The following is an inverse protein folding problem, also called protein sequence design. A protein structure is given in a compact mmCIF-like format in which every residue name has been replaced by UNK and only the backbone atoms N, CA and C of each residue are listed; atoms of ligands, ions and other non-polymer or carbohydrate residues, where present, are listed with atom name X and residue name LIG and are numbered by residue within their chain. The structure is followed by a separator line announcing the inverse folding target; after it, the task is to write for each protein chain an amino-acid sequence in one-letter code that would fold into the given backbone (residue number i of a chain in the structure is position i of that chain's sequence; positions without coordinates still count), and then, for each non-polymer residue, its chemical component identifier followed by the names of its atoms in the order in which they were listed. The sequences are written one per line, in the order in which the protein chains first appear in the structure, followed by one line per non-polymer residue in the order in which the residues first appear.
data_IF_600228456510
#
_entry.id   IF_600228456510
#
_cell.length_a   1.000
_cell.length_b   1.000
_cell.length_c   1.000
_cell.angle_alpha   90.00
_cell.angle_beta   90.00
_cell.angle_gamma   90.00
#
_symmetry.space_group_name_H-M   'P 1'
#
loop_
_entity.id
_entity.type
_entity.pdbx_description
1 polymer ?
#
# COMPACT_ATOMS: atom_id res chain seq x y z
N UNK A 1 26.96 -19.44 -16.83
CA UNK A 1 25.10 -19.62 -16.90
C UNK A 1 25.10 -18.12 -16.25
N UNK A 2 25.18 -17.16 -17.28
CA UNK A 2 24.54 -15.72 -16.50
C UNK A 2 22.59 -15.70 -16.45
N UNK A 3 22.72 -15.56 -15.27
CA UNK A 3 21.59 -15.17 -14.83
C UNK A 3 21.35 -14.15 -15.15
N UNK A 4 20.79 -13.33 -16.67
CA UNK A 4 20.14 -11.77 -16.42
C UNK A 4 19.02 -11.83 -15.53
N UNK A 5 19.21 -10.96 -14.70
CA UNK A 5 18.07 -10.79 -14.19
C UNK A 5 17.08 -9.21 -14.98
N UNK A 6 16.85 -9.20 -15.70
CA UNK A 6 16.20 -8.64 -16.76
C UNK A 6 14.85 -8.61 -16.36
N UNK A 7 14.40 -7.38 -15.68
CA UNK A 7 13.25 -6.69 -15.66
C UNK A 7 11.82 -7.39 -14.93
N UNK A 8 12.13 -7.61 -13.31
CA UNK A 8 10.92 -7.63 -12.86
C UNK A 8 9.48 -7.29 -13.55
N UNK A 9 8.60 -7.51 -13.35
CA UNK A 9 7.65 -7.25 -14.59
C UNK A 9 7.00 -5.94 -13.85
N UNK A 10 6.75 -4.52 -14.40
CA UNK A 10 6.00 -3.61 -13.35
C UNK A 10 4.89 -3.88 -12.87
N UNK A 11 3.88 -5.11 -13.80
CA UNK A 11 2.71 -5.43 -13.37
C UNK A 11 2.96 -6.37 -12.00
N UNK A 12 4.52 -7.42 -11.49
CA UNK A 12 4.37 -7.55 -10.94
C UNK A 12 4.65 -7.07 -9.61
N UNK A 13 4.92 -6.09 -9.59
CA UNK A 13 5.21 -4.92 -8.49
C UNK A 13 3.88 -4.19 -8.52
N UNK A 14 3.18 -3.80 -8.99
CA UNK A 14 1.90 -3.64 -9.11
C UNK A 14 0.92 -4.66 -8.35
N UNK A 15 0.98 -5.57 -8.49
CA UNK A 15 0.10 -6.26 -8.13
C UNK A 15 0.53 -6.68 -6.60
N UNK A 16 1.74 -6.65 -6.21
CA UNK A 16 2.60 -6.64 -4.94
C UNK A 16 1.70 -5.76 -3.96
N UNK A 17 1.88 -4.73 -5.14
CA UNK A 17 1.34 -3.15 -4.08
C UNK A 17 -0.17 -2.88 -3.15
N UNK A 18 -0.91 -4.05 -5.03
CA UNK A 18 -2.76 -4.04 -4.42
C UNK A 18 -2.51 -5.18 -2.92
N UNK A 19 -1.92 -6.53 -3.15
CA UNK A 19 -1.91 -6.68 -2.55
C UNK A 19 -1.74 -6.35 -1.07
N UNK A 20 -0.23 -5.79 -0.70
CA UNK A 20 0.10 -4.67 0.76
C UNK A 20 -1.30 -3.86 0.90
N UNK A 21 -2.02 -3.03 -0.14
CA UNK A 21 -3.01 -2.00 0.24
C UNK A 21 -4.10 -2.94 0.91
N UNK A 22 -4.53 -3.77 0.22
CA UNK A 22 -5.68 -5.02 1.28
C UNK A 22 -5.73 -5.45 2.47
N UNK A 23 -3.56 -5.51 2.69
CA UNK A 23 -3.35 -6.08 4.45
C UNK A 23 -3.48 -5.11 4.91
N UNK A 24 -3.48 -3.73 4.48
CA UNK A 24 -3.26 -2.71 5.14
C UNK A 24 -4.71 -2.22 5.24
N UNK A 25 -5.60 -2.31 4.55
CA UNK A 25 -7.08 -1.78 4.87
C UNK A 25 -7.83 -2.56 5.69
N UNK A 26 -7.52 -3.73 5.76
CA UNK A 26 -7.63 -4.83 6.80
C UNK A 26 -7.14 -4.15 7.85
N UNK A 27 -5.91 -4.26 8.31
CA UNK A 27 -5.05 -3.60 9.70
C UNK A 27 -5.91 -2.42 10.20
N UNK A 28 -6.40 -1.62 9.15
CA UNK A 28 -6.63 -0.33 9.39
C UNK A 28 -8.14 -0.29 10.10
N UNK A 29 -9.10 -1.05 9.62
CA UNK A 29 -10.50 -1.78 10.17
C UNK A 29 -10.07 -2.53 11.28
N UNK A 30 -9.61 -3.43 11.99
CA UNK A 30 -9.07 -3.78 12.87
C UNK A 30 -8.76 -2.72 14.20
N UNK A 31 -7.70 -2.20 13.49
CA UNK A 31 -7.50 -0.73 14.36
C UNK A 31 -8.68 0.45 14.89
N UNK A 32 -9.82 0.09 13.87
CA UNK A 32 -10.44 0.94 14.22
C UNK A 32 -11.93 0.64 14.75
N UNK A 33 -11.65 -1.05 14.96
CA UNK A 33 -12.73 -1.91 15.94
C UNK A 33 -12.08 -1.74 17.50
N UNK A 34 -10.49 -1.53 17.56
CA UNK A 34 -9.83 -1.94 18.54
C UNK A 34 -9.41 -0.51 19.30
N UNK A 35 -10.00 1.17 18.87
CA UNK A 35 -10.38 2.40 18.95
C UNK A 35 -11.56 2.29 19.67
N UNK A 36 -12.59 1.46 19.51
CA UNK A 36 -13.87 1.19 20.21
C UNK A 36 -13.76 0.93 21.68
N UNK A 37 -12.66 -0.07 21.79
CA UNK A 37 -12.11 -0.66 22.84
C UNK A 37 -11.41 0.49 23.81
N UNK A 38 -11.40 0.18 25.86
CA UNK A 38 -10.79 0.81 26.34
C UNK A 38 -9.09 0.61 26.05
N UNK A 39 -8.15 0.33 25.35
CA UNK A 39 -7.19 0.19 25.02
C UNK A 39 -6.95 1.50 23.30
N UNK A 40 -7.56 2.54 23.45
CA UNK A 40 -7.08 3.66 22.70
C UNK A 40 -6.12 3.84 22.06
N UNK A 41 -5.14 3.93 23.20
CA UNK A 41 -3.70 4.61 22.53
C UNK A 41 -2.83 4.17 21.45
N UNK A 42 -2.90 2.78 21.61
CA UNK A 42 -1.98 1.80 20.61
C UNK A 42 -2.53 1.79 19.29
N UNK A 43 -4.21 1.60 19.79
CA UNK A 43 -4.93 1.25 18.18
C UNK A 43 -4.74 2.94 17.70
N UNK A 44 -5.61 4.02 18.17
CA UNK A 44 -5.02 5.12 17.47
C UNK A 44 -3.45 5.27 16.26
N UNK A 45 -2.54 5.09 17.39
CA UNK A 45 -1.34 5.13 17.00
C UNK A 45 -0.98 4.06 15.70
N UNK A 46 -1.22 3.03 15.51
CA UNK A 46 -1.78 1.87 14.44
C UNK A 46 -2.52 2.27 13.60
N UNK A 47 -3.64 3.02 13.88
CA UNK A 47 -4.54 3.62 12.47
C UNK A 47 -3.98 4.58 11.87
N UNK A 48 -3.19 5.68 12.70
CA UNK A 48 -2.66 6.72 11.84
C UNK A 48 -1.50 6.30 11.02
N UNK A 49 -0.29 5.66 11.53
CA UNK A 49 0.53 4.93 10.87
C UNK A 49 0.45 4.00 9.53
N UNK A 50 -0.73 2.90 9.40
CA UNK A 50 -1.02 2.13 8.70
C UNK A 50 -2.09 3.29 7.61
N UNK A 51 -2.96 4.27 8.21
CA UNK A 51 -3.41 5.36 6.99
C UNK A 51 -2.65 5.94 5.70
N UNK A 52 -1.05 6.10 6.71
CA UNK A 52 0.26 6.74 6.06
C UNK A 52 0.55 5.88 4.88
N UNK A 53 0.52 4.63 5.31
CA UNK A 53 1.42 4.05 4.66
C UNK A 53 0.44 3.23 3.39
N UNK A 54 -1.01 3.45 3.54
CA UNK A 54 -2.02 3.05 2.43
C UNK A 54 -1.60 4.37 1.65
N UNK A 55 -1.82 5.84 2.41
CA UNK A 55 -1.76 6.49 1.17
C UNK A 55 -0.66 6.72 -0.10
N UNK A 56 0.20 6.28 0.57
CA UNK A 56 1.57 6.18 -0.30
C UNK A 56 1.72 5.21 -1.57
N UNK A 57 0.92 3.83 -0.77
CA UNK A 57 0.70 2.57 -2.06
C UNK A 57 -0.15 3.48 -2.76
N UNK A 58 -1.02 4.04 -2.31
CA UNK A 58 -2.43 4.47 -3.14
C UNK A 58 -1.76 5.36 -4.30
N UNK A 59 -0.98 6.26 -3.81
CA UNK A 59 -0.16 7.25 -5.01
C UNK A 59 0.76 6.78 -5.60
N UNK A 60 1.19 5.70 -5.50
CA UNK A 60 2.47 5.09 -6.06
C UNK A 60 1.81 4.41 -7.66
N UNK A 61 0.10 3.48 -6.93
CA UNK A 61 0.15 2.95 -7.88
C UNK A 61 -1.02 3.50 -9.20
N UNK A 62 -1.75 4.73 -8.79
CA UNK A 62 -1.97 5.84 -9.57
C UNK A 62 -1.35 6.19 -10.25
N UNK A 63 0.19 6.57 -10.21
CA UNK A 63 1.56 7.02 -10.95
C UNK A 63 1.67 6.00 -12.02
N UNK A 64 1.87 4.75 -11.47
CA UNK A 64 1.70 3.60 -12.53
C UNK A 64 0.60 3.52 -13.46
N UNK A 65 -0.69 3.77 -12.81
CA UNK A 65 -1.40 3.61 -14.05
C UNK A 65 -1.75 4.55 -14.75
N UNK A 66 -1.00 6.00 -14.36
CA UNK A 66 -1.20 7.15 -14.87
C UNK A 66 0.33 6.79 -15.64
N UNK A 67 0.40 6.07 -16.88
CA UNK A 67 1.39 5.82 -17.86
C UNK A 67 1.35 8.10 -18.34
N UNK A 68 2.81 8.14 -18.21
CA UNK A 68 3.27 9.34 -18.89
C UNK A 68 2.35 9.46 -20.28
N UNK A 69 1.41 10.70 -20.34
CA UNK A 69 0.56 11.38 -21.76
C UNK A 69 2.53 11.91 -22.48
N UNK A 70 3.20 10.84 -23.32
CA UNK A 70 4.02 11.17 -24.01
C UNK A 70 3.48 12.89 -24.50
N UNK A 71 3.95 13.72 -23.98
CA UNK A 71 3.63 14.98 -25.02
C UNK A 71 4.58 15.33 -25.84
N UNK A 72 4.81 14.59 -26.58
CA UNK A 72 6.11 14.71 -27.43
C UNK A 72 4.98 14.50 -29.12
#
# INVERSE_FOLDING_TARGET
MEIVVSGFPTTAETDSLEIKLQQFKAIQQAAHELMQQEDRQQAVSAYMVVSKLMLEIELELITRQEKPVDLW
#
